data_IF_786746782283
#
_entry.id   IF_786746782283
#
_cell.length_a   1.000
_cell.length_b   1.000
_cell.length_c   1.000
_cell.angle_alpha   90.00
_cell.angle_beta   90.00
_cell.angle_gamma   90.00
#
_symmetry.space_group_name_H-M   'P 1'
#
loop_
_entity.id
_entity.type
_entity.pdbx_description
1 polymer ?
#
# COMPACT_ATOMS: atom_id res chain seq x y z
N UNK A 1 14.64 -36.19 -63.29
CA UNK A 1 13.45 -35.92 -62.52
C UNK A 1 14.14 -35.96 -60.70
N UNK A 2 13.93 -35.18 -59.93
CA UNK A 2 14.32 -35.09 -58.43
C UNK A 2 15.18 -34.66 -57.87
N UNK A 3 14.75 -33.20 -58.04
CA UNK A 3 15.97 -32.80 -56.33
C UNK A 3 14.93 -31.33 -56.01
N UNK A 4 13.98 -31.36 -55.85
CA UNK A 4 13.33 -30.30 -55.29
C UNK A 4 12.49 -30.16 -54.02
N UNK A 5 13.28 -31.01 -53.36
CA UNK A 5 12.59 -31.12 -51.76
C UNK A 5 12.94 -30.91 -50.61
N UNK A 6 14.46 -29.98 -51.01
CA UNK A 6 15.23 -29.64 -49.66
C UNK A 6 15.26 -27.98 -49.46
N UNK A 7 14.61 -27.36 -49.99
CA UNK A 7 14.87 -25.53 -49.81
C UNK A 7 13.84 -25.28 -49.54
N UNK A 8 12.56 -25.85 -49.71
CA UNK A 8 11.17 -25.01 -48.99
C UNK A 8 11.59 -25.22 -47.23
N UNK A 9 11.77 -26.73 -46.92
CA UNK A 9 11.58 -26.76 -45.29
C UNK A 9 13.15 -25.95 -44.86
N UNK A 10 14.18 -25.74 -45.68
CA UNK A 10 15.12 -24.85 -45.52
C UNK A 10 14.74 -23.65 -45.19
N UNK A 11 14.08 -22.98 -45.86
CA UNK A 11 13.33 -21.41 -45.76
C UNK A 11 12.70 -21.31 -44.35
N UNK A 12 11.88 -22.59 -44.69
CA UNK A 12 11.21 -22.22 -43.60
C UNK A 12 11.72 -22.19 -41.97
N UNK A 13 12.51 -23.12 -41.88
CA UNK A 13 13.74 -23.27 -40.56
C UNK A 13 14.46 -21.67 -40.41
N UNK A 14 14.69 -21.29 -42.09
CA UNK A 14 15.51 -20.16 -41.30
C UNK A 14 14.72 -19.06 -41.11
N UNK A 15 13.48 -18.78 -41.43
CA UNK A 15 12.22 -17.76 -41.10
C UNK A 15 11.96 -18.24 -39.83
N UNK A 16 11.54 -19.16 -39.15
CA UNK A 16 11.22 -20.04 -37.85
C UNK A 16 12.46 -18.99 -36.52
N UNK A 17 14.07 -19.39 -37.08
CA UNK A 17 14.34 -18.53 -36.02
C UNK A 17 15.19 -17.47 -36.35
N UNK A 18 14.37 -16.74 -37.57
CA UNK A 18 14.42 -15.10 -37.40
C UNK A 18 13.25 -14.96 -36.51
N UNK A 19 12.37 -15.28 -36.91
CA UNK A 19 11.22 -14.55 -35.72
C UNK A 19 11.23 -15.45 -34.24
N UNK A 20 12.03 -16.53 -34.16
CA UNK A 20 12.50 -16.81 -32.81
C UNK A 20 13.63 -15.80 -32.55
N UNK A 21 14.55 -14.93 -32.63
CA UNK A 21 15.70 -13.82 -32.57
C UNK A 21 14.70 -12.65 -32.36
N UNK A 22 14.17 -12.42 -33.47
CA UNK A 22 12.81 -10.92 -33.47
C UNK A 22 12.36 -11.31 -31.90
N UNK A 23 11.67 -11.91 -31.65
CA UNK A 23 10.92 -12.27 -30.24
C UNK A 23 11.66 -12.04 -29.12
N UNK A 24 13.05 -12.61 -28.95
CA UNK A 24 14.31 -12.45 -28.20
C UNK A 24 14.55 -11.22 -27.93
N UNK A 25 14.25 -10.45 -29.06
CA UNK A 25 15.27 -9.17 -29.28
C UNK A 25 13.76 -8.02 -28.75
N UNK A 26 12.84 -8.51 -28.71
CA UNK A 26 11.42 -7.21 -27.98
C UNK A 26 11.49 -7.73 -26.85
N UNK A 27 11.81 -9.06 -26.12
CA UNK A 27 11.46 -9.18 -24.76
C UNK A 27 12.94 -8.44 -24.00
N UNK A 28 14.43 -8.37 -24.36
CA UNK A 28 15.12 -7.72 -24.18
C UNK A 28 14.71 -6.10 -24.01
N UNK A 29 14.57 -5.72 -24.87
CA UNK A 29 13.69 -4.40 -25.06
C UNK A 29 12.92 -4.43 -23.47
N UNK A 30 12.11 -5.15 -23.38
CA UNK A 30 11.09 -4.91 -22.84
C UNK A 30 11.72 -5.06 -21.44
N UNK A 31 12.49 -5.91 -21.28
CA UNK A 31 13.09 -6.10 -20.18
C UNK A 31 14.02 -4.73 -19.54
N UNK A 32 14.46 -4.15 -20.39
CA UNK A 32 15.53 -3.13 -20.46
C UNK A 32 14.56 -1.88 -19.80
N UNK A 33 13.09 -1.94 -19.99
CA UNK A 33 12.56 -0.82 -19.74
C UNK A 33 11.92 -0.88 -18.72
N UNK A 34 11.61 -2.35 -17.60
CA UNK A 34 11.40 -2.28 -16.39
C UNK A 34 12.53 -1.88 -15.62
N UNK A 35 14.04 -1.92 -15.74
CA UNK A 35 14.79 -2.15 -14.78
C UNK A 35 15.09 -0.55 -14.85
N UNK A 36 15.19 0.05 -13.07
CA UNK A 36 15.55 1.25 -12.72
C UNK A 36 16.97 1.85 -13.55
N UNK A 37 17.13 2.74 -14.00
CA UNK A 37 18.38 3.29 -14.65
C UNK A 37 19.77 1.90 -14.81
N UNK A 38 19.51 1.27 -15.75
CA UNK A 38 20.40 0.24 -17.04
C UNK A 38 21.43 1.12 -16.75
N UNK A 39 22.53 0.25 -16.33
CA UNK A 39 23.67 1.13 -16.20
C UNK A 39 24.67 1.02 -17.74
N UNK A 40 24.50 0.46 -18.69
CA UNK A 40 24.21 -0.16 -19.91
C UNK A 40 23.55 -0.58 -20.94
N UNK A 41 23.16 -1.01 -21.95
CA UNK A 41 22.34 -1.42 -22.87
C UNK A 41 22.74 -2.54 -23.10
N UNK A 42 23.82 -2.97 -23.00
CA UNK A 42 24.94 -4.33 -23.52
C UNK A 42 23.79 -5.70 -22.92
N UNK A 43 24.18 -6.63 -23.33
CA UNK A 43 23.21 -8.02 -23.12
C UNK A 43 23.76 -8.39 -21.54
N UNK A 44 24.59 -8.73 -21.40
CA UNK A 44 25.53 -9.12 -20.19
C UNK A 44 24.62 -8.13 -19.05
N UNK A 45 24.79 -6.45 -19.00
CA UNK A 45 24.83 -5.56 -17.74
C UNK A 45 23.16 -5.50 -17.66
N UNK A 46 22.23 -5.69 -18.20
CA UNK A 46 21.06 -5.50 -18.32
C UNK A 46 20.75 -6.86 -18.06
N UNK A 47 20.91 -8.09 -17.89
CA UNK A 47 20.63 -9.14 -17.37
C UNK A 47 20.82 -9.33 -15.64
N UNK A 48 22.37 -8.78 -15.66
CA UNK A 48 22.70 -8.48 -14.21
C UNK A 48 22.39 -7.45 -13.38
N UNK A 49 22.09 -6.43 -14.27
CA UNK A 49 20.95 -5.71 -13.51
C UNK A 49 19.60 -6.14 -12.84
N UNK A 50 19.28 -6.75 -13.52
CA UNK A 50 17.77 -7.77 -14.11
C UNK A 50 17.67 -8.10 -12.98
N UNK A 51 18.69 -9.36 -12.48
CA UNK A 51 19.29 -10.07 -11.28
C UNK A 51 19.11 -9.66 -9.87
N UNK A 52 20.12 -8.30 -10.38
CA UNK A 52 20.33 -7.65 -8.95
C UNK A 52 18.53 -7.03 -8.49
N UNK A 53 17.91 -6.46 -9.49
CA UNK A 53 16.83 -5.48 -8.92
C UNK A 53 15.63 -6.65 -8.33
N UNK A 54 16.06 -7.94 -8.63
CA UNK A 54 14.92 -9.01 -8.50
C UNK A 54 15.39 -9.17 -7.01
N UNK A 55 16.73 -9.48 -6.54
CA UNK A 55 17.18 -10.22 -5.74
C UNK A 55 16.64 -8.40 -4.82
N UNK A 56 16.90 -7.11 -5.20
CA UNK A 56 16.78 -6.02 -4.39
C UNK A 56 14.83 -5.99 -3.80
N UNK A 57 13.95 -6.64 -4.76
CA UNK A 57 12.56 -6.35 -4.64
C UNK A 57 12.29 -7.69 -3.68
N UNK A 58 12.80 -8.91 -3.85
CA UNK A 58 12.75 -9.95 -2.81
C UNK A 58 13.10 -9.53 -1.04
N UNK A 59 14.68 -8.69 -1.48
CA UNK A 59 14.68 -7.80 0.58
C UNK A 59 13.73 -7.19 0.74
N UNK A 60 13.35 -6.18 -0.01
CA UNK A 60 12.34 -5.23 0.51
C UNK A 60 10.42 -5.94 0.91
N UNK A 61 10.53 -6.80 0.12
CA UNK A 61 9.11 -8.14 0.41
C UNK A 61 9.14 -8.52 1.75
N UNK A 62 10.61 -9.36 2.11
CA UNK A 62 11.17 -9.79 3.44
C UNK A 62 11.25 -8.77 4.37
N UNK A 63 11.61 -7.81 4.15
CA UNK A 63 12.03 -6.54 5.44
C UNK A 63 10.87 -5.54 5.39
N UNK A 64 9.29 -5.70 4.50
CA UNK A 64 8.14 -5.46 4.62
C UNK A 64 7.25 -6.49 5.46
N UNK A 65 7.34 -7.50 5.32
CA UNK A 65 6.82 -9.02 5.75
C UNK A 65 7.29 -8.89 7.60
N UNK A 66 8.82 -8.83 7.65
CA UNK A 66 9.47 -8.94 8.89
C UNK A 66 9.07 -7.95 10.38
N UNK A 67 9.11 -6.96 9.61
CA UNK A 67 8.19 -5.66 9.99
C UNK A 67 6.75 -5.47 10.29
N UNK A 68 6.03 -6.25 9.29
CA UNK A 68 4.71 -6.97 9.78
C UNK A 68 5.09 -7.71 10.95
N UNK A 69 5.66 -8.68 10.80
CA UNK A 69 6.06 -9.54 12.03
C UNK A 69 6.01 -9.80 13.38
N UNK A 70 7.04 -7.99 13.22
CA UNK A 70 7.67 -7.75 14.68
C UNK A 70 6.27 -7.20 15.38
N UNK A 71 4.98 -7.02 15.14
CA UNK A 71 4.00 -6.52 16.54
C UNK A 71 2.74 -7.33 15.97
N UNK A 72 2.91 -9.17 16.04
CA UNK A 72 2.25 -10.16 16.63
C UNK A 72 2.94 -10.90 18.26
N UNK A 73 2.51 -11.02 19.17
CA UNK A 73 2.22 -11.61 20.24
C UNK A 73 3.03 -10.85 21.23
N UNK A 74 2.18 -10.88 22.20
CA UNK A 74 1.49 -11.76 23.12
C UNK A 74 -0.01 -10.68 24.13
N UNK A 75 -1.20 -11.79 23.78
CA UNK A 75 -2.38 -11.85 24.35
C UNK A 75 -2.52 -13.26 24.75
N UNK A 76 -3.20 -12.88 25.73
CA UNK A 76 -3.77 -14.30 26.91
C UNK A 76 -2.83 -15.06 27.48
N UNK A 77 -3.26 -14.65 29.01
CA UNK A 77 -3.88 -15.39 30.07
C UNK A 77 -4.23 -15.16 31.28
N UNK A 78 -5.99 -14.89 31.11
CA UNK A 78 -6.77 -14.80 32.50
C UNK A 78 -6.23 -15.64 33.73
N UNK A 79 -6.61 -15.10 34.51
CA UNK A 79 -7.30 -15.05 35.83
C UNK A 79 -7.38 -14.35 36.94
N UNK A 80 -8.05 -13.44 37.48
CA UNK A 80 -8.97 -12.74 38.85
C UNK A 80 -8.10 -12.23 39.88
N UNK A 81 -9.12 -11.38 40.33
CA UNK A 81 -9.17 -10.55 41.22
C UNK A 81 -8.45 -9.62 42.24
N UNK A 82 -9.27 -8.78 42.44
CA UNK A 82 -9.20 -7.11 43.71
C UNK A 82 -8.33 -6.14 42.93
N UNK A 83 -9.26 -5.39 43.16
CA UNK A 83 -9.36 -4.16 43.43
C UNK A 83 -7.81 -2.91 43.46
N UNK A 84 -8.50 -1.51 43.18
CA UNK A 84 -7.83 -0.14 43.55
C UNK A 84 -6.64 -0.13 42.33
N UNK A 85 -7.03 0.86 41.33
CA UNK A 85 -6.36 1.93 40.76
C UNK A 85 -5.22 1.94 40.86
N UNK A 86 -4.30 1.89 39.46
CA UNK A 86 -3.51 2.84 38.99
C UNK A 86 -3.30 2.49 37.43
N UNK A 87 -3.97 2.67 36.42
CA UNK A 87 -3.57 1.97 35.28
C UNK A 87 -3.14 3.26 34.30
N UNK A 88 -1.87 3.22 33.99
CA UNK A 88 -1.24 3.21 32.67
C UNK A 88 -2.17 3.12 31.86
N UNK A 89 -2.69 3.90 31.10
CA UNK A 89 -3.18 3.29 29.75
C UNK A 89 -2.43 3.30 28.82
N UNK A 90 -1.41 2.28 28.46
CA UNK A 90 -0.56 2.04 27.15
C UNK A 90 -1.46 2.49 26.02
N UNK A 91 -1.64 3.61 25.45
CA UNK A 91 -2.06 3.84 24.00
C UNK A 91 -2.15 3.00 22.82
N UNK A 92 -2.80 1.98 22.61
CA UNK A 92 -2.51 1.13 21.23
C UNK A 92 -2.90 1.68 20.37
N UNK A 93 -2.22 1.96 19.56
CA UNK A 93 -2.60 1.68 18.13
C UNK A 93 -3.50 2.87 17.34
N UNK A 94 -4.19 3.42 17.91
CA UNK A 94 -5.21 4.23 17.04
C UNK A 94 -5.28 5.79 17.15
N UNK A 95 -4.27 6.42 16.89
CA UNK A 95 -4.50 7.79 17.12
C UNK A 95 -4.66 8.46 16.05
N UNK A 96 -5.68 9.62 15.66
CA UNK A 96 -6.28 9.95 15.20
C UNK A 96 -5.80 11.28 15.04
N UNK A 97 -4.97 11.53 13.82
CA UNK A 97 -4.76 13.23 13.76
C UNK A 97 -5.71 14.06 12.92
N UNK A 98 -5.65 15.33 13.48
CA UNK A 98 -6.61 16.53 13.41
C UNK A 98 -5.64 17.34 13.05
N UNK A 99 -6.35 18.17 12.18
CA UNK A 99 -5.43 19.12 11.56
C UNK A 99 -6.45 20.24 10.92
N UNK A 100 -6.48 21.66 11.34
CA UNK A 100 -7.46 22.70 10.90
C UNK A 100 -7.20 24.13 10.61
N UNK A 101 -7.04 23.93 9.56
CA UNK A 101 -6.90 25.68 8.38
C UNK A 101 -7.73 26.16 8.34
N UNK A 102 -8.39 27.40 8.91
CA UNK A 102 -9.32 28.23 8.44
C UNK A 102 -10.59 27.47 8.52
N UNK A 103 -11.77 27.22 6.95
CA UNK A 103 -12.71 26.41 7.47
C UNK A 103 -12.41 24.79 7.18
N UNK A 104 -11.13 24.52 6.77
CA UNK A 104 -10.91 23.09 6.08
C UNK A 104 -10.59 22.20 7.16
N UNK A 105 -10.85 21.20 7.59
CA UNK A 105 -10.85 20.08 8.44
C UNK A 105 -9.68 18.86 7.83
N UNK A 106 -8.60 18.52 7.88
CA UNK A 106 -7.96 16.98 7.60
C UNK A 106 -7.93 16.50 9.11
N UNK A 107 -8.58 15.53 9.11
CA UNK A 107 -8.89 13.98 9.58
C UNK A 107 -7.89 12.70 9.17
N UNK A 108 -7.32 12.47 9.65
CA UNK A 108 -6.30 11.04 9.58
C UNK A 108 -6.39 10.26 10.26
N UNK A 109 -6.79 8.72 10.10
CA UNK A 109 -6.82 7.66 11.03
C UNK A 109 -6.53 6.57 10.58
N UNK A 110 -5.94 5.62 11.28
CA UNK A 110 -6.06 4.16 11.11
C UNK A 110 -6.80 3.25 11.77
N UNK A 111 -7.52 2.53 10.53
CA UNK A 111 -8.67 1.64 11.12
C UNK A 111 -8.67 0.19 10.43
N UNK A 112 -9.11 -0.75 10.83
CA UNK A 112 -9.30 -2.46 10.40
C UNK A 112 -9.54 -2.18 9.30
N UNK A 113 -9.88 -2.99 7.96
CA UNK A 113 -10.49 -3.62 7.51
C UNK A 113 -11.65 -3.84 7.73
N UNK A 114 -12.72 -3.70 8.71
CA UNK A 114 -13.87 -3.91 8.80
C UNK A 114 -14.79 -3.22 8.25
N UNK A 115 -15.77 -3.28 7.94
CA UNK A 115 -16.82 -2.30 7.20
C UNK A 115 -17.58 -1.21 8.06
N UNK A 116 -17.55 -1.28 9.48
CA UNK A 116 -17.96 -0.58 10.58
C UNK A 116 -17.14 0.83 11.20
N UNK A 117 -15.79 0.79 11.32
CA UNK A 117 -15.41 1.32 11.79
C UNK A 117 -14.83 2.86 10.86
N UNK A 118 -14.45 2.83 10.07
CA UNK A 118 -14.36 4.37 9.42
C UNK A 118 -15.81 4.87 8.86
N UNK A 119 -17.27 3.89 8.52
CA UNK A 119 -18.43 4.25 8.61
C UNK A 119 -18.97 5.63 9.86
N UNK A 120 -18.49 4.91 10.98
CA UNK A 120 -18.54 5.54 12.05
C UNK A 120 -17.87 6.66 12.31
N UNK A 121 -16.60 6.65 11.95
CA UNK A 121 -15.64 8.31 12.28
C UNK A 121 -16.42 9.14 11.31
N UNK A 122 -16.87 8.58 9.78
CA UNK A 122 -17.97 9.22 8.72
C UNK A 122 -19.14 9.84 9.39
N UNK A 123 -19.49 9.03 9.97
CA UNK A 123 -20.98 9.46 10.46
C UNK A 123 -20.80 10.73 11.65
N UNK A 124 -19.85 10.01 12.56
CA UNK A 124 -19.59 11.71 13.52
C UNK A 124 -19.41 12.20 12.81
N UNK A 125 -18.06 12.85 11.98
CA UNK A 125 -17.76 13.51 11.34
C UNK A 125 -19.04 14.48 11.06
N UNK A 126 -20.03 14.14 10.21
CA UNK A 126 -21.27 14.40 10.02
C UNK A 126 -22.20 14.90 10.76
N UNK A 127 -22.48 14.47 12.13
CA UNK A 127 -23.32 14.08 13.13
C UNK A 127 -22.65 15.93 14.04
N UNK A 128 -21.15 15.72 13.77
CA UNK A 128 -20.39 16.97 14.76
C UNK A 128 -20.62 18.33 13.49
N UNK A 129 -21.34 18.08 12.66
CA UNK A 129 -21.57 19.26 11.73
C UNK A 129 -20.59 20.11 10.55
N UNK A 130 -19.54 18.44 10.25
CA UNK A 130 -18.06 18.62 9.06
C UNK A 130 -19.10 18.41 8.27
N UNK A 131 -18.79 19.31 7.10
CA UNK A 131 -19.27 18.73 5.80
C UNK A 131 -17.82 17.99 4.92
N UNK A 132 -18.07 16.55 4.52
CA UNK A 132 -17.05 16.11 3.75
C UNK A 132 -17.09 16.70 2.45
N UNK A 133 -15.74 16.59 2.20
CA UNK A 133 -15.43 17.47 0.89
C UNK A 133 -14.53 15.97 0.04
N UNK A 134 -13.79 15.31 0.75
CA UNK A 134 -13.41 14.18 -0.16
C UNK A 134 -13.03 13.39 1.11
N UNK A 135 -12.57 11.84 0.84
CA UNK A 135 -12.38 10.99 1.69
C UNK A 135 -11.23 9.93 0.72
N UNK A 136 -9.40 9.60 1.35
CA UNK A 136 -9.17 9.04 0.34
C UNK A 136 -8.83 7.87 1.56
N UNK A 137 -8.66 6.45 1.06
CA UNK A 137 -8.38 5.59 1.93
C UNK A 137 -7.31 4.92 1.02
N UNK A 138 -6.28 4.44 1.89
CA UNK A 138 -5.05 3.57 0.92
C UNK A 138 -4.83 2.28 2.03
N UNK A 139 -4.71 1.49 1.54
CA UNK A 139 -4.12 -0.29 2.04
C UNK A 139 -2.84 -0.44 1.75
N UNK A 140 -2.04 -0.42 2.71
CA UNK A 140 -0.85 -0.94 2.49
C UNK A 140 -1.10 -2.10 3.26
N UNK A 141 -1.03 -3.21 3.45
CA UNK A 141 -1.72 -4.36 4.42
C UNK A 141 -3.36 -5.02 3.70
N UNK A 142 -2.87 -6.08 4.28
CA UNK A 142 -4.58 -7.02 4.02
C UNK A 142 -5.77 -6.97 4.60
N UNK A 143 -4.84 -6.05 6.07
CA UNK A 143 -5.70 -5.53 7.20
C UNK A 143 -5.79 -4.75 7.73
N UNK A 144 -5.64 -3.63 6.93
CA UNK A 144 -5.46 -1.88 7.82
C UNK A 144 -5.80 -1.02 6.50
N UNK A 145 -6.75 -0.47 6.73
CA UNK A 145 -6.67 0.89 6.11
C UNK A 145 -6.10 2.11 6.71
N UNK A 146 -5.54 3.50 6.07
CA UNK A 146 -5.23 4.49 6.13
C UNK A 146 -6.14 5.36 5.39
N UNK A 147 -6.97 6.11 6.24
CA UNK A 147 -8.03 7.08 5.95
C UNK A 147 -7.72 8.52 6.44
N UNK A 148 -7.78 9.31 4.95
CA UNK A 148 -7.62 10.97 5.24
C UNK A 148 -8.79 11.21 4.78
N UNK A 149 -9.58 12.19 5.16
CA UNK A 149 -10.67 12.63 5.28
C UNK A 149 -10.76 14.46 5.24
N UNK A 150 -11.14 14.90 4.17
CA UNK A 150 -10.96 16.15 3.92
C UNK A 150 -12.31 17.01 4.57
N UNK A 151 -12.87 17.85 5.39
CA UNK A 151 -14.18 18.24 5.11
C UNK A 151 -13.84 19.79 5.46
N UNK A 152 -15.12 20.60 5.78
CA UNK A 152 -15.51 22.04 5.77
C UNK A 152 -16.44 22.32 7.29
N UNK A 153 -15.82 23.08 7.73
CA UNK A 153 -16.64 23.95 9.09
C UNK A 153 -17.78 24.56 8.68
N UNK A 154 -18.69 24.83 9.46
CA UNK A 154 -19.61 25.49 9.18
C UNK A 154 -18.84 26.90 10.03
N UNK A 155 -19.94 27.96 9.73
CA UNK A 155 -18.85 29.59 10.09
C UNK A 155 -19.36 29.51 11.76
N UNK A 156 -19.93 28.84 12.30
CA UNK A 156 -20.54 29.32 13.51
C UNK A 156 -19.28 27.63 14.81
N UNK A 157 -18.84 26.65 13.50
CA UNK A 157 -18.22 25.29 14.36
C UNK A 157 -17.46 25.89 15.32
N UNK A 158 -17.20 25.56 16.45
CA UNK A 158 -16.54 26.08 17.45
C UNK A 158 -16.02 24.52 18.73
N UNK A 159 -15.20 24.05 18.02
CA UNK A 159 -13.93 23.04 18.48
C UNK A 159 -12.53 23.32 18.16
N UNK A 160 -11.99 22.84 19.29
CA UNK A 160 -10.24 22.79 18.94
C UNK A 160 -10.10 21.06 18.46
N UNK A 161 -8.76 21.28 17.83
CA UNK A 161 -8.41 20.01 16.84
C UNK A 161 -8.54 18.83 18.03
N UNK A 162 -7.91 19.19 19.15
CA UNK A 162 -7.43 18.32 20.13
C UNK A 162 -8.98 17.56 21.04
N UNK A 163 -10.27 18.04 21.04
CA UNK A 163 -11.37 17.46 21.17
C UNK A 163 -12.23 17.29 19.85
N UNK A 164 -11.74 17.47 18.89
CA UNK A 164 -12.46 16.36 17.62
C UNK A 164 -11.45 15.07 17.38
N UNK A 165 -10.18 15.11 17.80
CA UNK A 165 -9.95 13.67 17.74
C UNK A 165 -10.26 12.99 18.91
N UNK A 166 -10.08 13.78 20.45
CA UNK A 166 -10.75 12.99 21.30
C UNK A 166 -12.67 12.47 21.19
N UNK A 167 -13.19 12.79 20.09
CA UNK A 167 -14.85 12.53 19.65
C UNK A 167 -14.77 11.72 18.78
N UNK A 168 -13.55 11.89 17.85
CA UNK A 168 -13.50 10.80 16.76
C UNK A 168 -12.97 9.44 17.61
N UNK A 169 -12.20 9.54 18.97
CA UNK A 169 -11.67 8.08 19.10
C UNK A 169 -12.54 7.93 19.60
N UNK A 170 -14.05 8.12 20.26
CA UNK A 170 -14.49 7.28 20.94
C UNK A 170 -15.29 6.52 20.16
N UNK A 171 -15.36 6.52 18.55
CA UNK A 171 -15.95 5.89 17.53
C UNK A 171 -15.34 4.97 16.80
N UNK A 172 -14.28 4.70 17.29
CA UNK A 172 -13.19 3.75 16.36
C UNK A 172 -13.48 2.99 17.07
#
# INVERSE_FOLDING_TARGET
MGKVSNTVHDQDHVSDERDRREKLAQQFISLSTLLPNPTKTDMASVLEDACNYIKELESHVKELEESSAGCNSKDVRESNDDEASSSHKTKRGEDIEVQMSGKSVLVQFQCKRDSSSYVNVLGEMLNIGLSIISTNAVSFTSTTLFINVVAEMADDFCMTPADLSKNLQQVL
#
